data_IF_886745984512
#
_entry.id   IF_886745984512
#
_cell.length_a   1.000
_cell.length_b   1.000
_cell.length_c   1.000
_cell.angle_alpha   90.00
_cell.angle_beta   90.00
_cell.angle_gamma   90.00
#
_symmetry.space_group_name_H-M   'P 1'
#
loop_
_entity.id
_entity.type
_entity.pdbx_description
1 polymer ?
#
# COMPACT_ATOMS: atom_id res chain seq x y z
N UNK A 1 4.54 1.47 9.71
CA UNK A 1 3.84 3.01 9.23
C UNK A 1 5.42 3.25 9.22
N UNK A 2 5.92 4.47 8.39
CA UNK A 2 6.57 5.44 8.24
C UNK A 2 6.62 6.52 7.39
N UNK A 3 6.73 7.90 7.89
CA UNK A 3 6.32 9.00 7.50
C UNK A 3 7.89 9.52 6.34
N UNK A 4 8.92 9.87 7.50
CA UNK A 4 10.58 10.28 6.84
C UNK A 4 10.93 9.34 6.70
N UNK A 5 11.09 8.16 7.06
CA UNK A 5 11.62 6.93 5.90
C UNK A 5 10.38 5.64 5.20
N UNK A 6 10.27 6.10 4.37
CA UNK A 6 9.54 5.38 3.60
C UNK A 6 9.95 4.28 2.83
N UNK A 7 11.00 4.00 2.84
CA UNK A 7 11.79 2.95 2.77
C UNK A 7 11.84 1.44 3.37
N UNK A 8 11.53 1.93 4.95
CA UNK A 8 11.10 1.23 6.23
C UNK A 8 9.35 1.32 6.69
N UNK A 9 8.75 0.98 5.05
CA UNK A 9 7.13 0.61 4.97
C UNK A 9 7.02 -0.79 5.70
N UNK A 10 5.99 -0.63 6.40
CA UNK A 10 5.77 -2.51 6.76
C UNK A 10 4.42 -2.80 5.92
N UNK A 11 3.84 -2.14 4.91
CA UNK A 11 3.15 -2.72 4.04
C UNK A 11 3.27 -3.44 2.76
N UNK A 12 3.18 -4.79 3.05
CA UNK A 12 3.34 -5.65 1.61
C UNK A 12 2.21 -5.76 0.57
N UNK A 13 3.33 -6.41 -0.31
CA UNK A 13 1.95 -6.66 -1.35
C UNK A 13 2.97 -8.34 -1.72
N UNK A 14 2.02 -9.32 -1.85
CA UNK A 14 2.44 -10.61 -2.38
C UNK A 14 1.92 -11.30 -3.48
N UNK A 15 2.35 -11.57 -4.43
CA UNK A 15 1.65 -11.93 -5.56
C UNK A 15 0.94 -13.11 -5.28
N UNK A 16 0.01 -12.84 -5.92
CA UNK A 16 -1.26 -14.35 -6.11
C UNK A 16 -1.56 -14.64 -6.99
N UNK A 17 -1.53 -15.16 -8.10
CA UNK A 17 -1.31 -15.88 -9.84
C UNK A 17 -1.16 -14.83 -10.16
N UNK A 18 -2.32 -13.87 -10.91
CA UNK A 18 -1.93 -12.58 -11.92
C UNK A 18 -2.40 -11.21 -10.97
N UNK A 19 -2.99 -11.50 -10.04
CA UNK A 19 -3.38 -10.50 -8.58
C UNK A 19 -1.93 -10.37 -7.41
N UNK A 20 -1.93 -9.23 -6.92
CA UNK A 20 -1.16 -8.59 -5.63
C UNK A 20 -2.32 -9.02 -4.52
N UNK A 21 -2.05 -9.65 -3.16
CA UNK A 21 -2.83 -9.61 -2.16
C UNK A 21 -1.54 -8.11 -1.12
N UNK A 22 -2.35 -7.03 -1.02
CA UNK A 22 -1.86 -6.26 0.06
C UNK A 22 -2.31 -6.11 1.23
N UNK A 23 -1.09 -5.96 2.11
CA UNK A 23 -1.55 -6.31 3.91
C UNK A 23 -1.00 -5.26 4.03
N UNK A 24 -1.69 -4.65 5.67
CA UNK A 24 -0.94 -3.59 6.56
C UNK A 24 -1.54 -2.53 6.39
N UNK A 25 -1.23 -1.31 7.07
CA UNK A 25 -2.13 -0.03 7.38
C UNK A 25 -0.58 1.00 6.83
N UNK A 26 -1.65 2.19 6.35
CA UNK A 26 -1.03 3.73 6.09
C UNK A 26 -1.98 4.41 6.56
N UNK A 27 -0.94 5.53 6.86
CA UNK A 27 -1.66 6.68 7.77
C UNK A 27 -1.98 8.22 7.20
N UNK A 28 -1.96 9.08 7.82
CA UNK A 28 -2.22 10.34 7.20
C UNK A 28 -2.27 10.60 5.40
N UNK A 29 -3.75 9.71 5.36
CA UNK A 29 -3.73 9.81 4.16
C UNK A 29 -4.77 11.28 3.38
N UNK A 30 -4.25 12.30 3.10
CA UNK A 30 -5.21 13.33 2.76
C UNK A 30 -6.70 12.29 2.03
N UNK A 31 -7.64 12.82 1.92
CA UNK A 31 -8.68 12.16 1.42
C UNK A 31 -8.98 10.71 1.47
N UNK A 32 -8.37 10.24 2.56
CA UNK A 32 -9.14 9.26 3.29
C UNK A 32 -10.80 9.03 3.44
N UNK A 33 -11.12 8.34 2.70
CA UNK A 33 -12.41 7.81 2.87
C UNK A 33 -13.36 8.33 1.91
N UNK A 34 -12.76 9.68 1.17
CA UNK A 34 -13.53 10.28 0.08
C UNK A 34 -12.70 10.16 -1.42
N UNK A 35 -11.93 9.05 -1.83
CA UNK A 35 -10.90 9.06 -2.41
C UNK A 35 -11.38 7.90 -3.69
N UNK A 36 -11.62 7.80 -5.20
CA UNK A 36 -11.96 6.75 -6.03
C UNK A 36 -10.92 6.03 -6.26
N UNK A 37 -9.71 6.82 -5.78
CA UNK A 37 -8.24 5.69 -6.59
C UNK A 37 -7.34 6.24 -5.59
N UNK A 38 -6.69 5.45 -4.60
CA UNK A 38 -5.53 5.45 -4.04
C UNK A 38 -4.33 4.79 -4.70
N UNK A 39 -3.11 5.79 -4.69
CA UNK A 39 -1.79 5.42 -4.78
C UNK A 39 -0.96 4.87 -3.82
N UNK A 40 -0.81 3.36 -3.64
CA UNK A 40 -0.33 2.58 -2.81
C UNK A 40 0.60 2.07 -2.80
N UNK A 41 2.21 2.50 -2.09
CA UNK A 41 3.58 1.87 -2.37
C UNK A 41 3.37 0.72 -1.09
N UNK A 42 4.17 -0.17 -1.20
CA UNK A 42 3.87 -1.53 -0.65
C UNK A 42 5.37 -2.09 -1.25
N UNK A 43 5.84 -3.22 -0.09
CA UNK A 43 6.85 -4.10 -0.15
C UNK A 43 6.69 -4.95 -1.06
N UNK A 44 7.07 -5.62 -2.61
CA UNK A 44 6.58 -6.32 -3.48
C UNK A 44 8.32 -7.71 -2.55
N UNK A 45 9.32 -7.29 -2.28
CA UNK A 45 10.58 -8.16 -2.00
C UNK A 45 11.75 -8.30 -3.13
N UNK A 46 11.47 -7.41 -4.05
CA UNK A 46 12.45 -7.71 -5.19
C UNK A 46 14.12 -7.20 -5.49
N UNK A 47 14.39 -6.23 -4.26
CA UNK A 47 15.31 -6.07 -3.53
C UNK A 47 15.15 -5.02 -2.25
N UNK A 48 16.62 -4.86 -1.44
CA UNK A 48 16.49 -4.24 -0.55
C UNK A 48 16.45 -2.83 -0.17
N UNK A 49 15.45 -2.49 0.90
CA UNK A 49 15.26 -0.92 1.43
C UNK A 49 13.94 -0.37 0.20
N UNK A 50 14.43 0.41 -0.25
CA UNK A 50 13.21 1.74 -1.56
C UNK A 50 13.54 0.69 -2.43
N UNK A 51 14.19 -0.08 -3.14
CA UNK A 51 14.10 -0.78 -4.15
C UNK A 51 13.57 -2.03 -4.00
N UNK A 52 12.95 -2.27 -3.62
CA UNK A 52 12.02 -3.58 -2.96
C UNK A 52 10.89 -3.25 -2.57
N UNK A 53 9.96 -1.95 -3.31
CA UNK A 53 8.82 -1.15 -3.32
C UNK A 53 8.25 -0.96 -4.71
N UNK A 54 6.66 -1.23 -4.61
CA UNK A 54 6.38 -1.50 -5.86
C UNK A 54 5.31 -0.07 -5.70
N UNK A 55 4.51 0.67 -6.43
CA UNK A 55 3.27 1.38 -6.63
C UNK A 55 2.38 0.53 -6.86
N UNK A 56 1.02 0.70 -6.47
CA UNK A 56 -0.14 -0.07 -6.92
C UNK A 56 -1.26 1.08 -6.73
N UNK A 57 -1.83 0.89 -8.07
CA UNK A 57 -3.40 1.74 -7.99
C UNK A 57 -4.91 1.06 -7.38
N UNK A 58 -4.82 1.67 -6.50
CA UNK A 58 -6.35 0.25 -5.55
C UNK A 58 -7.56 1.72 -5.84
N UNK A 59 -8.79 0.94 -6.08
CA UNK A 59 -9.64 1.68 -6.78
C UNK A 59 -10.42 1.78 -4.98
N UNK A 60 -10.87 2.67 -4.51
CA UNK A 60 -11.12 3.54 -3.36
C UNK A 60 -12.62 2.28 -2.89
N UNK A 61 -13.33 1.40 -3.82
CA UNK A 61 -14.42 0.62 -3.37
C UNK A 61 -13.79 -1.04 -3.26
N UNK A 62 -12.42 -0.90 -3.13
CA UNK A 62 -11.43 -2.22 -3.48
C UNK A 62 -11.55 -2.91 -2.30
N UNK A 63 -12.53 -4.88 -2.65
CA UNK A 63 -12.24 -5.53 -1.36
C UNK A 63 -11.17 -5.61 -0.54
N UNK A 64 -11.72 -5.11 0.71
CA UNK A 64 -10.52 -5.20 1.78
C UNK A 64 -9.69 -4.20 2.39
N UNK A 65 -10.20 -3.15 1.42
CA UNK A 65 -9.70 -1.69 1.90
C UNK A 65 -10.67 -1.28 2.77
N UNK A 66 -10.26 -0.87 3.96
CA UNK A 66 -10.80 -0.33 5.44
C UNK A 66 -10.17 0.88 5.77
N UNK A 67 -11.34 1.80 5.97
CA UNK A 67 -10.78 3.32 6.18
C UNK A 67 -10.79 3.03 8.51
N UNK A 68 -10.18 3.46 8.94
CA UNK A 68 -9.81 3.73 10.42
C UNK A 68 -9.93 4.72 10.92
N UNK A 69 -10.34 5.35 11.48
CA UNK A 69 -10.72 6.55 12.65
C UNK A 69 -9.88 6.38 13.11
#
# INVERSE_FOLDING_TARGET
>A
RSGSDVANTEMTATRDGDSYVLSGEKTWISNGGIADLYVVFARTGEAPGAKGLSAFLVPGDARGLGIAE
#
